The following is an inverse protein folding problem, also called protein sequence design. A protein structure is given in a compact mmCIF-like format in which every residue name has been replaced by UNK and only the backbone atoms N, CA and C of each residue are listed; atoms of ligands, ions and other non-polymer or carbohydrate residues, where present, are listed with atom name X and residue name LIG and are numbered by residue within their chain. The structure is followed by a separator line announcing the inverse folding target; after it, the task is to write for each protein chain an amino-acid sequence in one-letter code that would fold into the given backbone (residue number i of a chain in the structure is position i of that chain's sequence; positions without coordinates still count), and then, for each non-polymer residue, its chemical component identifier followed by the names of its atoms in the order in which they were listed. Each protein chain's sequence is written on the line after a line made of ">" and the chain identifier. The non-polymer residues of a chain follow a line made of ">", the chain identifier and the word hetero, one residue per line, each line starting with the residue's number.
data_IF_368128623629
#
_entry.id   IF_368128623629
#
_cell.length_a   1.000
_cell.length_b   1.000
_cell.length_c   1.000
_cell.angle_alpha   90.00
_cell.angle_beta   90.00
_cell.angle_gamma   90.00
#
_symmetry.space_group_name_H-M   'P 1'
#
loop_
_entity.id
_entity.type
_entity.pdbx_description
1 polymer ?
#
# COMPACT_ATOMS: atom_id res chain seq x y z
N UNK A 1 31.26 -11.40 21.26
CA UNK A 1 30.72 -9.87 20.61
C UNK A 1 29.52 -10.47 19.77
N UNK A 2 28.58 -10.53 20.03
CA UNK A 2 27.59 -10.45 19.26
C UNK A 2 27.06 -9.44 18.36
N UNK A 3 27.57 -9.34 17.03
CA UNK A 3 27.04 -8.44 15.77
C UNK A 3 25.27 -8.19 15.70
N UNK A 4 24.78 -7.23 17.13
CA UNK A 4 23.35 -6.61 16.83
C UNK A 4 23.38 -6.24 15.56
N UNK A 5 22.84 -7.12 14.56
CA UNK A 5 22.10 -6.92 13.20
C UNK A 5 21.43 -5.80 13.05
N UNK A 6 21.33 -4.28 12.99
CA UNK A 6 20.64 -3.13 12.82
C UNK A 6 19.23 -3.58 12.38
N UNK A 7 18.26 -3.78 12.93
CA UNK A 7 17.21 -4.30 12.23
C UNK A 7 16.55 -3.19 11.42
N UNK A 8 17.42 -2.10 11.33
CA UNK A 8 16.54 -1.16 10.29
C UNK A 8 16.88 -1.09 8.99
N UNK A 9 17.51 -2.30 8.32
CA UNK A 9 17.66 -2.68 7.32
C UNK A 9 16.54 -3.70 6.76
N UNK A 10 16.08 -4.24 7.28
CA UNK A 10 15.01 -5.66 6.99
C UNK A 10 14.36 -4.65 6.44
N UNK A 11 14.11 -5.10 5.07
CA UNK A 11 13.21 -4.98 3.95
C UNK A 11 11.83 -5.04 4.82
N UNK A 12 10.90 -4.59 4.49
CA UNK A 12 9.38 -4.86 5.11
C UNK A 12 8.78 -5.62 4.14
N UNK A 13 7.96 -6.87 5.36
CA UNK A 13 7.32 -7.90 4.53
C UNK A 13 6.04 -7.35 4.22
N UNK A 14 6.31 -6.98 2.87
CA UNK A 14 5.17 -6.07 1.90
C UNK A 14 4.93 -7.56 0.58
N UNK A 15 3.89 -6.75 -0.26
CA UNK A 15 3.24 -7.55 -1.18
C UNK A 15 4.43 -7.63 -2.22
N UNK A 16 5.14 -8.89 -2.82
CA UNK A 16 6.36 -9.19 -3.55
C UNK A 16 5.68 -8.03 -4.93
N UNK A 17 4.69 -7.76 -5.40
CA UNK A 17 4.43 -6.81 -6.10
C UNK A 17 5.11 -5.46 -5.95
N UNK A 18 5.14 -5.05 -4.52
CA UNK A 18 5.71 -4.13 -4.07
C UNK A 18 7.15 -3.98 -3.57
N UNK A 19 7.72 -4.81 -4.15
CA UNK A 19 9.36 -5.19 -4.23
C UNK A 19 10.17 -4.05 -4.79
N UNK A 20 10.81 -3.51 -3.87
CA UNK A 20 11.24 -1.51 -4.55
C UNK A 20 10.92 -0.25 -4.19
N UNK A 21 9.54 -0.85 -3.61
CA UNK A 21 8.81 0.34 -2.79
C UNK A 21 9.43 1.00 -1.52
N UNK A 22 9.88 2.54 -1.31
CA UNK A 22 10.89 3.07 -1.15
C UNK A 22 9.83 4.21 -0.44
N UNK A 23 9.89 4.04 0.54
CA UNK A 23 8.42 5.47 1.08
C UNK A 23 9.65 6.49 2.60
N UNK A 24 9.45 7.77 2.31
CA UNK A 24 10.50 8.35 2.88
C UNK A 24 9.73 9.83 3.69
N UNK A 25 9.76 10.10 4.87
CA UNK A 25 9.07 11.20 5.45
C UNK A 25 10.18 12.66 5.55
N UNK A 26 10.35 13.65 5.05
CA UNK A 26 11.26 14.31 5.12
C UNK A 26 10.86 15.68 6.24
N UNK A 27 12.10 16.02 6.85
CA UNK A 27 11.35 17.21 7.91
C UNK A 27 10.51 18.33 7.74
N UNK A 28 9.84 18.50 6.57
CA UNK A 28 9.00 19.05 6.01
C UNK A 28 7.55 18.30 6.37
N UNK A 29 7.82 17.21 6.25
CA UNK A 29 6.54 16.09 6.26
C UNK A 29 5.57 15.67 5.20
N UNK A 30 6.90 16.54 3.97
CA UNK A 30 6.58 15.51 2.38
C UNK A 30 6.50 14.17 2.01
N UNK A 31 5.74 13.56 1.91
CA UNK A 31 6.24 12.04 1.85
C UNK A 31 7.16 11.88 0.12
N UNK A 32 8.31 11.48 0.42
CA UNK A 32 9.05 10.98 -0.99
C UNK A 32 8.75 9.40 -1.20
N UNK A 33 8.45 9.02 -2.30
CA UNK A 33 7.87 7.75 -2.91
C UNK A 33 8.71 7.71 -4.13
N UNK A 34 9.08 5.95 -4.14
CA UNK A 34 9.82 5.71 -5.28
C UNK A 34 9.16 5.31 -6.60
N UNK A 35 7.94 5.03 -6.11
CA UNK A 35 6.63 5.26 -7.67
C UNK A 35 5.73 6.28 -7.49
N UNK A 36 5.53 6.43 -8.57
CA UNK A 36 4.01 7.37 -8.73
C UNK A 36 2.74 6.82 -7.79
N UNK A 37 2.26 8.43 -7.77
CA UNK A 37 0.79 8.31 -6.64
C UNK A 37 -0.11 7.35 -7.52
N UNK A 38 -0.36 7.58 -8.98
CA UNK A 38 -1.13 6.80 -9.31
C UNK A 38 -1.03 5.27 -9.50
N UNK A 39 0.15 4.69 -9.47
CA UNK A 39 0.26 3.45 -9.35
C UNK A 39 0.20 2.81 -8.04
N UNK A 40 0.41 3.78 -7.07
CA UNK A 40 0.08 3.17 -5.74
C UNK A 40 -1.78 3.26 -5.57
N UNK A 41 -2.42 4.09 -6.30
CA UNK A 41 -4.01 4.49 -6.28
C UNK A 41 -4.53 3.10 -7.12
N UNK A 42 -3.94 2.75 -8.29
CA UNK A 42 -4.28 1.74 -8.72
C UNK A 42 -4.22 -0.05 -8.36
N UNK A 43 -2.95 0.49 -7.47
CA UNK A 43 -2.45 -1.17 -6.75
C UNK A 43 -3.63 -1.01 -5.18
N UNK A 44 -3.79 0.39 -4.51
CA UNK A 44 -4.49 -0.18 -3.69
C UNK A 44 -6.00 -0.36 -3.64
N UNK A 45 -6.58 0.21 -4.82
CA UNK A 45 -7.95 -0.18 -5.62
C UNK A 45 -8.00 -1.69 -6.17
N UNK A 46 -6.82 -2.60 -6.58
CA UNK A 46 -7.17 -3.68 -7.10
C UNK A 46 -6.79 -4.62 -5.92
N UNK A 47 -5.83 -4.45 -4.86
CA UNK A 47 -5.64 -5.29 -3.98
C UNK A 47 -5.96 -5.29 -2.18
N UNK A 48 -6.82 -3.64 -1.77
CA UNK A 48 -7.52 -3.35 -0.48
C UNK A 48 -8.72 -2.98 -1.38
N UNK A 49 -9.65 -3.75 -0.27
CA UNK A 49 -11.24 -3.23 -0.09
C UNK A 49 -11.26 -1.97 0.06
N UNK A 50 -11.78 -0.96 -0.08
CA UNK A 50 -12.31 0.14 0.22
C UNK A 50 -13.01 -0.14 1.95
N UNK A 51 -12.51 0.07 2.64
CA UNK A 51 -13.17 0.42 3.94
C UNK A 51 -14.27 1.22 4.42
N UNK A 52 -14.68 2.44 3.72
CA UNK A 52 -15.49 3.05 3.85
C UNK A 52 -16.90 2.51 2.66
N UNK A 53 -16.86 1.38 1.85
CA UNK A 53 -17.88 1.45 1.66
C UNK A 53 -18.00 -0.21 1.96
N UNK A 54 -17.40 -1.07 2.78
CA UNK A 54 -17.87 -2.11 3.44
C UNK A 54 -19.13 -2.25 3.97
N UNK A 55 -19.51 -1.05 5.21
CA UNK A 55 -20.86 -0.82 5.80
C UNK A 55 -21.51 -0.13 5.14
N UNK A 56 -21.49 -0.05 3.80
CA UNK A 56 -22.69 0.43 2.92
C UNK A 56 -23.84 -0.87 2.39
N UNK A 57 -24.95 -1.00 2.90
CA UNK A 57 -25.40 -2.54 2.17
C UNK A 57 -26.37 -1.66 1.35
N UNK A 58 -26.29 -0.38 0.19
CA UNK A 58 -27.13 0.41 -0.38
C UNK A 58 -25.71 0.01 -2.01
N UNK A 59 -24.40 -0.69 -1.93
CA UNK A 59 -23.96 -0.39 -2.75
C UNK A 59 -23.62 -2.30 -2.76
N UNK A 60 -24.22 -2.76 -3.51
CA UNK A 60 -23.86 -4.36 -3.66
C UNK A 60 -22.93 -4.09 -4.59
N UNK A 61 -21.88 -3.47 -4.76
CA UNK A 61 -20.67 -4.19 -5.64
C UNK A 61 -20.63 -5.72 -6.66
N UNK A 62 -21.26 -6.99 -5.67
CA UNK A 62 -21.18 -7.84 -6.29
C UNK A 62 -22.49 -7.70 -7.73
N UNK A 63 -22.59 -6.31 -8.83
CA UNK A 63 -23.69 -6.63 -9.50
C UNK A 63 -23.27 -6.28 -10.87
N UNK A 64 -22.36 -5.92 -11.04
CA UNK A 64 -22.52 -5.14 -12.38
C UNK A 64 -21.35 -5.96 -12.81
N UNK A 65 -20.76 -7.08 -12.56
CA UNK A 65 -20.04 -7.95 -13.90
C UNK A 65 -21.20 -9.54 -14.41
N UNK A 66 -22.48 -9.23 -14.22
CA UNK A 66 -23.25 -10.04 -15.17
C UNK A 66 -24.34 -9.14 -15.65
N UNK A 67 -23.82 -8.11 -16.72
CA UNK A 67 -24.82 -7.66 -17.69
C UNK A 67 -24.08 -7.41 -19.19
#
# INVERSE_FOLDING_TARGET
>A
MSKEKDESDKKPKVNPKLEGFDVKINRFGEIKTSFDIDKINSFLNKEVEDKKLKDRDDLNLNKDEEE
#
